data_IF_336847008077
#
_entry.id   IF_336847008077
#
_cell.length_a   1.000
_cell.length_b   1.000
_cell.length_c   1.000
_cell.angle_alpha   90.00
_cell.angle_beta   90.00
_cell.angle_gamma   90.00
#
_symmetry.space_group_name_H-M   'P 1'
#
loop_
_entity.id
_entity.type
_entity.pdbx_description
1 polymer ?
#
# COMPACT_ATOMS: atom_id res chain seq x y z
N UNK A 1 24.55 -23.15 4.63
CA UNK A 1 23.10 -23.69 4.02
C UNK A 1 22.93 -22.46 2.97
N UNK A 2 23.24 -22.10 1.89
CA UNK A 2 22.62 -20.99 1.45
C UNK A 2 21.04 -21.66 0.77
N UNK A 3 19.73 -21.04 1.19
CA UNK A 3 18.86 -21.77 0.75
C UNK A 3 18.22 -20.41 0.02
N UNK A 4 17.55 -21.34 -1.00
CA UNK A 4 16.94 -21.08 -2.82
C UNK A 4 16.28 -19.90 -2.53
N UNK A 5 16.25 -18.54 -1.81
CA UNK A 5 15.43 -17.75 -1.97
C UNK A 5 16.60 -16.55 -2.42
N UNK A 6 17.74 -16.11 -2.39
CA UNK A 6 18.38 -15.69 -3.68
C UNK A 6 18.34 -16.17 -4.77
N UNK A 7 17.50 -16.62 -5.44
CA UNK A 7 18.34 -17.16 -7.30
C UNK A 7 17.43 -16.25 -7.94
N UNK A 8 16.69 -15.04 -7.62
CA UNK A 8 15.98 -14.67 -8.89
C UNK A 8 16.09 -13.23 -9.60
N UNK A 9 17.27 -12.32 -8.61
CA UNK A 9 17.63 -11.37 -8.83
C UNK A 9 18.93 -11.33 -10.05
N UNK A 10 19.12 -12.00 -10.86
CA UNK A 10 20.50 -12.36 -11.43
C UNK A 10 19.70 -11.89 -13.11
N UNK A 11 18.40 -11.87 -13.04
CA UNK A 11 18.11 -11.49 -14.43
C UNK A 11 16.90 -10.46 -14.69
N UNK A 12 18.50 -8.92 -14.75
CA UNK A 12 17.44 -7.97 -14.63
C UNK A 12 17.14 -7.06 -15.53
N UNK A 13 16.59 -8.10 -16.75
CA UNK A 13 16.14 -8.15 -17.79
C UNK A 13 14.48 -7.70 -17.80
N UNK A 14 13.90 -9.13 -16.89
CA UNK A 14 12.60 -9.26 -16.81
C UNK A 14 11.72 -8.52 -15.69
N UNK A 15 12.52 -7.51 -14.28
CA UNK A 15 11.85 -7.16 -13.53
C UNK A 15 11.46 -5.39 -14.31
N UNK A 16 12.09 -4.87 -15.36
CA UNK A 16 10.93 -3.89 -16.27
C UNK A 16 9.40 -4.65 -16.11
N UNK A 17 9.10 -6.00 -16.52
CA UNK A 17 8.35 -6.34 -16.84
C UNK A 17 7.51 -6.64 -15.82
N UNK A 18 7.38 -6.26 -14.26
CA UNK A 18 7.08 -6.85 -13.06
C UNK A 18 5.94 -5.68 -13.20
N UNK A 19 4.52 -6.45 -13.47
CA UNK A 19 3.18 -5.75 -13.17
C UNK A 19 2.50 -5.83 -11.84
N UNK A 20 2.10 -7.08 -11.27
CA UNK A 20 2.14 -7.00 -10.31
C UNK A 20 3.17 -7.85 -8.95
N UNK A 21 3.48 -7.83 -7.65
CA UNK A 21 3.78 -8.29 -6.63
C UNK A 21 2.75 -8.13 -5.77
N UNK A 22 2.24 -9.81 -5.27
CA UNK A 22 1.48 -10.32 -4.09
C UNK A 22 2.14 -10.40 -2.52
N UNK A 23 2.73 -9.97 -1.81
CA UNK A 23 3.55 -10.47 -0.44
C UNK A 23 2.70 -10.28 0.82
N UNK A 24 3.51 -10.77 1.79
CA UNK A 24 2.46 -10.62 3.02
C UNK A 24 2.51 -11.91 4.10
N UNK A 25 2.09 -11.91 5.02
CA UNK A 25 1.45 -12.75 6.24
C UNK A 25 0.37 -13.18 6.21
N UNK A 26 -0.49 -13.80 7.19
CA UNK A 26 -1.60 -14.38 7.03
C UNK A 26 -2.76 -13.28 7.89
N UNK A 27 -2.14 -12.53 8.12
CA UNK A 27 -2.85 -11.35 9.01
C UNK A 27 -2.68 -10.22 8.05
N UNK A 28 -2.10 -10.09 7.13
CA UNK A 28 -2.02 -8.74 6.30
C UNK A 28 -1.09 -9.13 5.07
N UNK A 29 -1.65 -8.68 3.19
CA UNK A 29 -1.67 -8.51 2.40
C UNK A 29 -1.08 -7.50 1.50
N UNK A 30 0.05 -7.27 0.88
CA UNK A 30 -0.28 -6.08 -0.07
C UNK A 30 0.41 -6.45 -1.42
N UNK A 31 -0.60 -5.63 -2.08
CA UNK A 31 -0.42 -5.91 -3.53
C UNK A 31 0.26 -4.64 -4.34
N UNK A 32 0.78 -4.79 -4.87
CA UNK A 32 1.54 -4.10 -5.30
C UNK A 32 1.70 -3.71 -6.64
N UNK A 33 1.08 -2.74 -7.79
CA UNK A 33 1.47 -2.38 -8.75
C UNK A 33 2.26 -1.19 -9.48
N UNK A 34 2.95 -0.51 -10.93
CA UNK A 34 3.06 0.20 -10.84
C UNK A 34 2.38 1.74 -10.24
N UNK A 35 0.95 1.51 -10.03
CA UNK A 35 0.15 2.75 -10.33
C UNK A 35 -0.38 2.92 -8.67
N UNK A 36 -0.68 1.39 -8.30
CA UNK A 36 -1.25 1.49 -6.88
C UNK A 36 -0.33 0.11 -5.78
N UNK A 37 -0.62 0.62 -4.47
CA UNK A 37 -0.43 -0.31 -3.38
C UNK A 37 -2.29 -0.41 -2.84
N UNK A 38 -2.35 -1.61 -2.82
CA UNK A 38 -3.37 -2.36 -2.20
C UNK A 38 -3.33 -2.97 -0.50
N UNK A 39 -3.34 -2.89 0.82
CA UNK A 39 -3.18 -3.47 2.01
C UNK A 39 -4.54 -3.80 2.19
N UNK A 40 -4.60 -4.62 2.28
CA UNK A 40 -5.34 -6.14 3.20
C UNK A 40 -4.63 -6.36 4.56
N UNK A 41 -5.68 -6.24 5.26
CA UNK A 41 -5.75 -6.18 7.04
C UNK A 41 -6.73 -7.18 7.09
N UNK A 42 -6.10 -8.36 8.21
CA UNK A 42 -7.25 -9.26 9.00
C UNK A 42 -7.85 -8.95 9.91
N UNK A 43 -8.90 -8.92 10.58
CA UNK A 43 -9.48 -8.33 12.02
C UNK A 43 -8.24 -8.39 13.23
N UNK A 44 -7.36 -9.65 12.89
CA UNK A 44 -6.52 -10.06 14.09
C UNK A 44 -5.26 -9.10 14.48
N UNK A 45 -4.77 -8.18 12.76
CA UNK A 45 -4.02 -7.52 12.74
C UNK A 45 -3.84 -6.67 13.55
N UNK A 46 -2.57 -6.17 14.33
CA UNK A 46 -2.11 -6.00 15.58
C UNK A 46 -1.91 -4.33 15.00
N UNK A 47 -1.95 -3.32 15.68
CA UNK A 47 -1.98 -1.49 15.59
C UNK A 47 0.22 -1.67 15.19
N UNK A 48 1.20 -2.41 15.95
CA UNK A 48 2.49 -2.58 15.47
C UNK A 48 2.54 -2.63 14.23
N UNK A 49 1.91 -4.14 13.60
CA UNK A 49 2.00 -4.50 12.64
C UNK A 49 1.69 -3.25 11.14
N UNK A 50 0.25 -2.74 11.39
CA UNK A 50 0.02 -1.29 10.49
C UNK A 50 1.36 -0.76 10.82
N UNK A 51 1.12 -0.08 11.66
CA UNK A 51 2.39 1.24 11.70
C UNK A 51 4.04 0.84 11.45
N UNK A 52 4.39 -0.47 11.52
CA UNK A 52 5.33 -0.71 10.43
C UNK A 52 4.99 -1.13 9.14
N UNK A 53 4.14 -1.22 8.90
CA UNK A 53 3.90 -1.62 6.78
C UNK A 53 3.88 0.06 6.37
N UNK A 54 2.92 0.97 7.74
CA UNK A 54 2.92 2.37 7.01
C UNK A 54 4.08 2.81 6.98
N UNK A 55 5.03 2.66 7.95
CA UNK A 55 6.55 2.89 7.59
C UNK A 55 7.41 2.41 7.02
N UNK A 56 7.14 1.42 6.09
CA UNK A 56 7.39 0.93 5.35
C UNK A 56 7.69 1.36 3.88
N UNK A 57 6.02 1.49 4.11
CA UNK A 57 5.72 2.52 2.81
C UNK A 57 6.22 4.16 2.51
N UNK A 58 6.24 4.19 3.59
CA UNK A 58 6.41 5.97 3.65
C UNK A 58 7.93 6.44 3.11
N UNK A 59 8.63 5.35 3.85
CA UNK A 59 10.57 4.78 3.70
C UNK A 59 10.90 4.75 2.34
N UNK A 60 10.30 3.76 1.86
CA UNK A 60 10.75 4.09 0.34
C UNK A 60 10.15 4.86 -0.90
N UNK A 61 8.41 5.73 -0.34
CA UNK A 61 8.42 6.54 -0.87
C UNK A 61 7.44 7.57 0.00
N UNK A 62 8.02 8.54 0.30
CA UNK A 62 7.50 9.69 0.92
C UNK A 62 6.69 10.48 0.69
N UNK A 63 6.19 10.47 -0.77
CA UNK A 63 4.92 11.15 -1.77
C UNK A 63 3.90 10.14 -1.09
N UNK A 64 4.09 9.11 -0.92
CA UNK A 64 2.18 8.04 -0.33
C UNK A 64 1.94 8.58 0.28
N UNK A 65 0.64 8.89 0.00
CA UNK A 65 -0.61 8.92 1.06
C UNK A 65 -1.60 8.49 0.51
N UNK A 66 -2.83 8.72 1.60
CA UNK A 66 -4.25 8.03 1.48
C UNK A 66 -5.30 9.06 1.55
N UNK A 67 -6.24 8.61 0.52
CA UNK A 67 -7.47 9.51 0.51
C UNK A 67 -8.29 9.24 1.21
N UNK A 68 -8.76 9.78 2.26
CA UNK A 68 -9.30 9.13 3.74
C UNK A 68 -10.78 10.47 3.30
N UNK A 69 -12.01 9.77 3.33
CA UNK A 69 -13.44 10.54 3.20
C UNK A 69 -13.74 9.53 5.05
N UNK A 70 -14.36 11.22 5.33
CA UNK A 70 -14.90 11.23 6.96
C UNK A 70 -16.40 12.29 6.64
N UNK A 71 -17.10 11.61 8.02
CA UNK A 71 -18.69 12.25 7.98
C UNK A 71 -18.30 13.40 9.37
N UNK A 72 -18.15 14.26 9.42
CA UNK A 72 -17.95 14.40 10.68
C UNK A 72 -18.70 16.23 11.22
N UNK A 73 -18.62 16.75 12.48
CA UNK A 73 -19.12 18.44 12.47
C UNK A 73 -17.86 19.43 11.75
N UNK A 74 -17.91 20.34 11.77
CA UNK A 74 -16.97 21.11 11.25
C UNK A 74 -16.12 21.51 11.71
N UNK A 75 -16.08 21.55 13.39
CA UNK A 75 -14.96 21.69 14.40
C UNK A 75 -14.07 20.50 14.47
N UNK A 76 -14.48 19.48 14.04
CA UNK A 76 -13.63 18.38 13.99
C UNK A 76 -12.97 18.36 12.91
N UNK A 77 -12.53 18.89 12.06
CA UNK A 77 -11.68 19.40 10.70
C UNK A 77 -10.47 19.99 10.99
N UNK A 78 -10.22 20.87 11.99
CA UNK A 78 -9.61 21.26 12.96
C UNK A 78 -8.70 20.21 13.67
N UNK A 79 -8.82 19.64 13.92
CA UNK A 79 -8.53 18.11 14.92
C UNK A 79 -8.04 17.78 13.78
N UNK A 80 -8.76 17.07 12.60
CA UNK A 80 -7.87 16.34 11.95
C UNK A 80 -6.41 17.01 11.22
N UNK A 81 -6.62 18.25 11.08
CA UNK A 81 -5.13 19.24 10.32
C UNK A 81 -4.53 19.18 11.25
N UNK A 82 -4.65 19.53 13.34
CA UNK A 82 -3.72 19.66 13.52
C UNK A 82 -3.08 18.14 14.03
N UNK A 83 -3.67 16.55 13.79
CA UNK A 83 -2.83 15.44 13.23
C UNK A 83 -2.62 15.35 12.26
N UNK A 84 -2.41 16.56 11.43
CA UNK A 84 -1.29 16.67 10.38
C UNK A 84 -2.07 15.94 8.55
N UNK A 85 -3.15 15.55 9.03
CA UNK A 85 -4.30 15.50 7.84
C UNK A 85 -4.18 17.08 6.99
N UNK A 86 -4.26 16.46 6.00
CA UNK A 86 -4.25 17.63 4.66
C UNK A 86 -6.16 17.88 4.10
N UNK A 87 -6.49 18.94 4.27
CA UNK A 87 -8.05 19.08 3.99
C UNK A 87 -7.36 19.05 2.57
N UNK A 88 -8.91 18.69 1.89
CA UNK A 88 -8.44 18.27 0.13
C UNK A 88 -9.55 19.04 -0.21
N UNK A 89 -10.96 18.69 0.70
CA UNK A 89 -12.41 19.24 -0.12
C UNK A 89 -13.25 18.68 0.94
N UNK A 90 -14.39 19.89 1.21
CA UNK A 90 -15.39 19.28 2.31
C UNK A 90 -16.74 20.00 2.07
N UNK A 91 -17.74 19.61 2.08
CA UNK A 91 -19.24 19.47 1.47
C UNK A 91 -20.45 19.01 2.79
N UNK A 92 -21.15 20.38 2.96
CA UNK A 92 -22.19 20.34 3.81
C UNK A 92 -23.58 18.91 3.35
N UNK A 93 -23.42 18.31 4.32
CA UNK A 93 -24.31 16.67 4.03
C UNK A 93 -25.27 16.47 5.53
N UNK A 94 -26.51 16.83 4.90
CA UNK A 94 -27.49 17.24 6.17
C UNK A 94 -27.13 17.99 7.13
N UNK A 95 -26.97 17.61 7.82
CA UNK A 95 -26.50 18.15 9.44
C UNK A 95 -24.60 17.68 9.97
N UNK A 96 -23.85 17.56 8.86
CA UNK A 96 -22.86 16.97 9.05
C UNK A 96 -21.79 17.77 7.91
N UNK A 97 -20.76 17.35 7.57
CA UNK A 97 -19.64 17.72 6.47
C UNK A 97 -19.28 16.28 6.44
N UNK A 98 -19.56 15.97 5.01
CA UNK A 98 -18.45 15.16 3.65
C UNK A 98 -17.34 15.75 3.56
N UNK A 99 -16.00 15.34 4.09
CA UNK A 99 -14.58 15.67 4.50
C UNK A 99 -13.72 14.78 3.70
N UNK A 100 -12.81 15.16 2.66
CA UNK A 100 -11.74 14.59 1.85
C UNK A 100 -10.83 14.96 2.24
N UNK A 101 -9.95 14.27 3.24
CA UNK A 101 -8.44 14.64 3.58
C UNK A 101 -7.31 13.74 2.78
N UNK A 102 -6.13 14.23 2.46
CA UNK A 102 -4.88 13.50 2.16
C UNK A 102 -3.91 13.10 3.32
N UNK A 103 -3.80 12.14 3.82
CA UNK A 103 -3.67 11.49 4.88
C UNK A 103 -1.74 11.13 4.40
N UNK A 104 -0.59 12.06 4.35
CA UNK A 104 0.45 11.63 4.16
C UNK A 104 1.41 10.57 4.92
N UNK A 105 1.97 9.92 4.42
CA UNK A 105 2.49 8.52 5.39
C UNK A 105 3.47 9.68 6.17
N UNK A 106 4.13 10.10 5.56
CA UNK A 106 5.35 10.81 5.78
C UNK A 106 5.63 11.55 7.20
N UNK A 107 4.14 12.52 7.52
CA UNK A 107 3.87 12.65 8.53
C UNK A 107 3.28 11.82 9.91
N UNK A 108 4.47 11.99 10.89
CA UNK A 108 4.71 10.69 11.54
C UNK A 108 3.13 10.85 12.76
N UNK A 109 2.23 11.69 13.04
CA UNK A 109 1.59 12.35 13.59
C UNK A 109 -0.04 11.53 12.59
N UNK A 110 0.43 11.95 11.39
CA UNK A 110 -1.07 11.69 10.58
C UNK A 110 -1.26 10.35 10.60
N UNK A 111 0.46 9.27 10.31
CA UNK A 111 0.45 7.96 10.10
C UNK A 111 -0.19 7.43 11.37
N UNK A 112 0.33 7.97 12.69
CA UNK A 112 -0.40 7.19 13.72
C UNK A 112 -1.66 7.48 13.95
N UNK A 113 -2.31 8.42 13.89
CA UNK A 113 -3.77 8.61 14.07
C UNK A 113 -4.29 7.77 12.79
N UNK A 114 -3.74 7.60 11.75
CA UNK A 114 -4.59 7.03 10.36
C UNK A 114 -4.42 5.18 10.86
N UNK A 115 -3.00 5.07 11.22
CA UNK A 115 -2.97 3.30 11.57
C UNK A 115 -3.79 3.35 13.35
N UNK A 116 -4.31 3.87 13.54
CA UNK A 116 -5.47 3.97 14.91
C UNK A 116 -6.65 3.80 14.15
N UNK A 117 -7.03 4.82 13.38
CA UNK A 117 -8.38 4.44 12.86
C UNK A 117 -8.47 2.80 11.65
N UNK A 118 -7.72 2.82 10.87
CA UNK A 118 -7.82 1.41 11.14
C UNK A 118 -7.59 0.05 11.66
N UNK A 119 -7.71 0.50 12.56
CA UNK A 119 -7.22 -0.85 14.68
C UNK A 119 -8.90 0.06 14.90
N UNK A 120 -9.32 1.36 14.41
CA UNK A 120 -11.32 1.12 15.04
C UNK A 120 -11.73 0.20 13.82
N UNK A 121 -11.30 0.31 12.65
CA UNK A 121 -11.95 -0.56 11.74
C UNK A 121 -12.30 -1.69 11.68
N UNK A 122 -10.55 -2.67 11.89
CA UNK A 122 -10.54 -3.95 12.50
C UNK A 122 -11.68 -4.22 13.64
N UNK A 123 -12.09 -3.95 14.42
CA UNK A 123 -12.72 -4.33 15.39
C UNK A 123 -14.41 -3.97 14.42
N UNK A 124 -14.37 -3.95 13.30
CA UNK A 124 -15.53 -4.35 12.88
C UNK A 124 -16.00 -5.58 11.91
N UNK A 125 -14.26 -5.93 11.35
CA UNK A 125 -14.08 -7.10 10.21
C UNK A 125 -12.76 -6.76 9.29
N UNK A 126 -12.33 -7.07 8.43
CA UNK A 126 -10.99 -6.89 7.47
C UNK A 126 -11.47 -5.69 7.06
N UNK A 127 -10.39 -5.35 6.53
CA UNK A 127 -10.25 -3.69 5.71
C UNK A 127 -9.42 -4.02 4.74
N UNK A 128 -9.54 -2.93 3.97
CA UNK A 128 -8.83 -3.07 2.78
C UNK A 128 -8.45 -1.41 2.20
N UNK A 129 -7.26 -1.00 2.25
CA UNK A 129 -6.73 0.44 1.85
C UNK A 129 -5.79 0.57 0.93
N UNK A 130 -6.14 1.12 -0.23
CA UNK A 130 -5.45 1.36 -1.31
C UNK A 130 -5.24 2.90 -1.84
N UNK A 131 -3.39 2.91 -1.85
CA UNK A 131 -2.61 4.25 -1.85
C UNK A 131 -2.27 4.20 -3.08
N UNK A 132 -2.18 5.70 -3.74
CA UNK A 132 -1.61 5.94 -5.06
C UNK A 132 -0.38 6.13 -5.09
N UNK A 133 0.65 5.92 -5.65
CA UNK A 133 1.63 5.70 -5.62
C UNK A 133 2.51 5.76 -7.76
N UNK A 134 3.57 6.12 -6.97
CA UNK A 134 4.24 6.33 -8.23
C UNK A 134 5.43 5.37 -8.37
N UNK A 135 4.95 3.85 -8.06
CA UNK A 135 5.72 2.78 -8.55
C UNK A 135 6.89 2.11 -9.43
N UNK A 136 7.19 1.60 -9.51
CA UNK A 136 7.86 0.71 -10.66
C UNK A 136 8.97 -0.50 -9.66
N UNK A 137 9.04 -1.11 -10.81
CA UNK A 137 10.01 -1.97 -10.47
C UNK A 137 10.79 -2.32 -9.00
N UNK A 138 11.50 -1.30 -9.45
CA UNK A 138 12.54 -0.98 -8.17
C UNK A 138 12.01 -0.57 -7.05
N UNK A 139 11.27 0.56 -6.88
CA UNK A 139 10.59 0.29 -5.58
C UNK A 139 9.58 -0.39 -4.90
N UNK A 140 9.28 -1.52 -5.75
CA UNK A 140 8.34 -2.71 -5.61
C UNK A 140 9.71 -3.47 -4.80
N UNK A 141 10.46 -3.86 -5.27
CA UNK A 141 11.30 -4.64 -4.39
C UNK A 141 12.00 -3.70 -3.20
N UNK A 142 12.37 -3.06 -3.17
CA UNK A 142 12.89 -2.28 -2.09
C UNK A 142 11.67 -2.27 -1.28
N UNK A 143 10.72 -2.43 -1.36
CA UNK A 143 9.06 -2.46 -0.67
C UNK A 143 8.90 -3.96 0.29
N UNK A 144 9.31 -4.64 -0.83
CA UNK A 144 9.56 -5.74 -0.26
C UNK A 144 10.63 -6.46 0.46
N UNK A 145 11.79 -5.61 0.42
CA UNK A 145 13.23 -5.90 0.70
C UNK A 145 12.99 -4.99 2.71
N UNK A 146 12.29 -3.64 2.68
CA UNK A 146 12.33 -3.58 3.76
C UNK A 146 11.11 -3.91 5.04
N UNK A 147 9.84 -4.34 3.97
CA UNK A 147 9.04 -5.42 4.47
C UNK A 147 9.58 -6.20 5.09
N UNK A 148 10.11 -7.14 4.91
CA UNK A 148 11.18 -9.01 4.99
C UNK A 148 11.84 -8.37 6.19
N UNK A 149 12.80 -7.24 5.94
CA UNK A 149 13.42 -7.00 7.14
C UNK A 149 13.18 -6.45 8.34
N UNK A 150 11.80 -5.66 8.50
CA UNK A 150 11.01 -4.87 9.53
C UNK A 150 9.89 -5.80 9.76
N UNK A 151 9.13 -6.45 9.28
CA UNK A 151 7.86 -7.05 9.56
C UNK A 151 8.35 -8.84 9.71
N UNK A 152 8.14 -9.16 10.95
CA UNK A 152 8.48 -10.74 10.51
C UNK A 152 7.69 -11.66 10.19
N UNK A 153 7.84 -12.67 9.38
CA UNK A 153 7.09 -13.35 8.55
C UNK A 153 6.51 -12.89 6.84
N UNK A 154 7.24 -11.82 6.82
CA UNK A 154 6.55 -11.54 5.36
C UNK A 154 7.13 -11.84 4.28
N UNK A 155 6.42 -12.09 3.44
CA UNK A 155 7.07 -13.03 1.90
C UNK A 155 6.02 -12.95 0.73
N UNK A 156 7.09 -12.92 -0.65
CA UNK A 156 6.23 -12.89 -1.63
C UNK A 156 5.47 -14.14 -1.51
N UNK A 157 4.13 -13.87 -2.21
CA UNK A 157 3.35 -14.77 -2.10
C UNK A 157 2.75 -15.24 -3.87
N UNK A 158 3.37 -13.93 -5.08
CA UNK A 158 2.64 -14.64 -6.11
C UNK A 158 3.39 -12.73 -6.83
N UNK A 159 3.81 -13.41 -8.08
CA UNK A 159 4.18 -12.04 -9.15
C UNK A 159 3.96 -12.56 -9.93
N UNK A 160 3.69 -11.27 -11.16
CA UNK A 160 2.96 -11.48 -12.53
C UNK A 160 3.50 -10.36 -13.07
N UNK A 161 4.42 -11.08 -14.72
CA UNK A 161 4.56 -10.05 -15.35
C UNK A 161 4.15 -10.13 -16.66
N UNK A 162 4.30 -9.31 -17.18
CA UNK A 162 3.79 -8.56 -18.24
C UNK A 162 4.08 -9.66 -19.80
N UNK A 163 3.31 -10.58 -20.36
CA UNK A 163 3.59 -11.37 -21.45
C UNK A 163 3.66 -10.55 -22.87
N UNK A 164 4.99 -10.88 -23.55
CA UNK A 164 4.86 -10.21 -24.50
C UNK A 164 4.72 -11.11 -26.07
N UNK A 165 3.49 -11.18 -25.82
CA UNK A 165 2.32 -11.93 -26.29
C UNK A 165 1.53 -10.86 -27.40
N UNK A 166 2.29 -10.16 -28.51
CA UNK A 166 1.77 -9.68 -29.49
C UNK A 166 2.66 -9.54 -30.90
N UNK A 167 2.37 -10.74 -31.80
CA UNK A 167 2.68 -10.44 -33.08
C UNK A 167 4.00 -11.10 -33.99
N UNK A 168 4.21 -11.82 -34.81
CA UNK A 168 2.93 -12.04 -36.16
C UNK A 168 3.66 -13.24 -36.58
N UNK A 169 3.07 -14.66 -36.14
CA UNK A 169 3.47 -15.99 -36.80
C UNK A 169 3.07 -16.35 -38.10
N UNK A 170 2.73 -14.91 -39.27
CA UNK A 170 2.71 -15.19 -40.67
C UNK A 170 4.05 -16.40 -41.00
N UNK A 171 4.07 -17.70 -40.74
CA UNK A 171 4.70 -18.16 -41.92
C UNK A 171 4.12 -19.67 -41.45
N UNK A 172 2.89 -19.77 -42.85
CA UNK A 172 2.65 -21.08 -43.58
C UNK A 172 3.31 -21.36 -44.59
N UNK A 173 4.01 -22.71 -45.45
CA UNK A 173 4.70 -22.48 -46.01
C UNK A 173 3.65 -23.59 -47.07
N UNK A 174 4.29 -23.38 -48.52
CA UNK A 174 4.13 -24.32 -49.62
C UNK A 174 3.17 -23.32 -50.38
#
# INVERSE_FOLDING_TARGET
MQSKEQSWIDDRSDISKLNLVEMGRDDATLACTQGKISLWLGKKAKRDLIKRILSCISKVDSSVGYENEVICDFDAIEKYESRGYVLVSYARTKNKYRVFFHVPLSRKDAMICFAESIVDELRKGNTQKSFLWNGNATKIMLLFTELNDNVMGWQIRRMEFKDDSNGDSRNTPG
#
